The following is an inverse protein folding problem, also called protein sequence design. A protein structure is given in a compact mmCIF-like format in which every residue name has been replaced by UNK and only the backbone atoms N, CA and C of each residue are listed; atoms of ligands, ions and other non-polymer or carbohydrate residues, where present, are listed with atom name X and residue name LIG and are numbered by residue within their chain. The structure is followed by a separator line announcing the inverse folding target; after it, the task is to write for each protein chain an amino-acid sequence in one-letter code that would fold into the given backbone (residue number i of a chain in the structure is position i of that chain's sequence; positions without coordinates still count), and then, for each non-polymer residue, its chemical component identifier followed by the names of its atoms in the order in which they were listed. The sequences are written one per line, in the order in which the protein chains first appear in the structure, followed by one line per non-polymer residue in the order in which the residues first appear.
data_IF_298735268033
#
_entry.id   IF_298735268033
#
_cell.length_a   1.000
_cell.length_b   1.000
_cell.length_c   1.000
_cell.angle_alpha   90.00
_cell.angle_beta   90.00
_cell.angle_gamma   90.00
#
_symmetry.space_group_name_H-M   'P 1'
#
loop_
_entity.id
_entity.type
_entity.pdbx_description
1 polymer ?
#
# COMPACT_ATOMS: atom_id res chain seq x y z
N UNK A 1 16.49 -11.17 -12.18
CA UNK A 1 15.74 -10.37 -12.52
C UNK A 1 15.63 -9.78 -14.10
N UNK A 2 14.67 -10.30 -14.73
CA UNK A 2 14.71 -9.82 -16.30
C UNK A 2 14.95 -8.57 -16.50
N UNK A 3 15.72 -7.51 -16.88
CA UNK A 3 15.78 -6.28 -17.46
C UNK A 3 15.79 -6.00 -18.85
N UNK A 4 14.99 -5.28 -19.53
CA UNK A 4 14.15 -5.46 -20.50
C UNK A 4 14.44 -3.55 -20.75
N UNK A 5 15.01 -3.12 -22.03
CA UNK A 5 15.33 -1.91 -22.30
C UNK A 5 13.58 -1.37 -22.44
N UNK A 6 13.27 -0.54 -21.89
CA UNK A 6 12.16 0.81 -22.18
C UNK A 6 12.84 1.82 -22.79
N UNK A 7 11.74 2.49 -23.32
CA UNK A 7 12.17 3.96 -23.63
C UNK A 7 11.42 4.65 -22.93
N UNK A 8 12.48 5.31 -22.70
CA UNK A 8 12.48 6.68 -21.58
C UNK A 8 11.05 7.36 -21.47
N UNK A 9 10.91 7.86 -22.73
CA UNK A 9 9.63 8.98 -23.19
C UNK A 9 8.54 8.43 -23.20
N UNK A 10 8.30 6.93 -23.51
CA UNK A 10 7.26 6.29 -22.61
C UNK A 10 6.99 5.82 -21.38
N UNK A 11 7.96 5.54 -20.39
CA UNK A 11 8.08 5.35 -19.18
C UNK A 11 7.61 6.47 -18.53
N UNK A 12 8.41 7.66 -18.90
CA UNK A 12 7.80 8.80 -18.40
C UNK A 12 6.43 9.46 -18.37
N UNK A 13 5.54 9.10 -20.08
CA UNK A 13 4.75 9.27 -19.95
C UNK A 13 3.19 8.54 -19.08
N UNK A 14 4.23 7.30 -19.16
CA UNK A 14 3.07 6.56 -18.47
C UNK A 14 2.99 6.71 -16.97
N UNK A 15 4.19 6.93 -16.84
CA UNK A 15 4.17 7.53 -15.02
C UNK A 15 2.78 9.19 -15.07
N UNK A 16 3.77 10.05 -15.80
CA UNK A 16 2.57 11.02 -15.68
C UNK A 16 0.75 10.66 -16.35
N UNK A 17 0.85 9.90 -16.89
CA UNK A 17 -0.61 9.77 -17.19
C UNK A 17 -0.94 9.12 -15.64
N UNK A 18 -0.62 8.16 -15.49
CA UNK A 18 -0.76 7.58 -14.04
C UNK A 18 -0.84 8.09 -12.64
N UNK A 19 0.16 8.80 -12.30
CA UNK A 19 0.48 9.93 -10.89
C UNK A 19 0.09 11.42 -11.46
N UNK A 20 -0.35 11.88 -12.44
CA UNK A 20 -0.41 13.40 -12.65
C UNK A 20 1.29 14.02 -13.01
N UNK A 21 1.16 15.52 -12.70
CA UNK A 21 2.37 16.58 -13.03
C UNK A 21 3.09 16.66 -11.84
N UNK A 22 2.76 16.01 -10.70
CA UNK A 22 3.31 16.63 -9.78
C UNK A 22 4.92 16.48 -9.20
N UNK A 23 5.79 17.41 -9.27
CA UNK A 23 7.20 17.37 -9.13
C UNK A 23 7.16 16.31 -7.13
N UNK A 24 6.38 16.84 -6.51
CA UNK A 24 6.83 15.77 -5.12
C UNK A 24 5.90 14.06 -5.54
N UNK A 25 6.93 13.81 -5.84
CA UNK A 25 6.47 11.90 -6.18
C UNK A 25 5.70 11.21 -4.70
N UNK A 26 6.29 11.81 -3.68
CA UNK A 26 5.74 11.13 -2.38
C UNK A 26 4.39 11.62 -2.32
N UNK A 27 3.42 12.63 -2.31
CA UNK A 27 2.65 13.59 -2.43
C UNK A 27 1.81 12.41 -3.57
N UNK A 28 2.47 12.48 -4.88
CA UNK A 28 1.81 11.62 -5.81
C UNK A 28 1.43 10.48 -5.23
N UNK A 29 2.76 9.68 -5.02
CA UNK A 29 2.41 8.32 -4.12
C UNK A 29 1.14 8.04 -3.36
N UNK A 30 1.67 9.13 -2.11
CA UNK A 30 0.39 8.83 -1.10
C UNK A 30 -0.79 9.24 -1.70
N UNK A 31 -1.19 10.29 -2.85
CA UNK A 31 -2.63 10.54 -3.25
C UNK A 31 -3.50 9.78 -4.38
N UNK A 32 -1.98 9.24 -4.41
CA UNK A 32 -2.81 8.13 -5.62
C UNK A 32 -3.06 6.48 -5.21
N UNK A 33 -2.66 6.71 -3.79
CA UNK A 33 -2.83 5.49 -2.48
C UNK A 33 -4.35 5.64 -2.46
N UNK A 34 -4.18 6.83 -1.57
CA UNK A 34 -5.75 7.13 -0.86
C UNK A 34 -6.19 7.13 -2.32
N UNK A 35 -6.68 7.42 -3.05
CA UNK A 35 -7.69 7.11 -4.07
C UNK A 35 -7.93 5.73 -4.46
N UNK A 36 -6.92 4.58 -3.80
CA UNK A 36 -7.42 3.31 -4.39
C UNK A 36 -8.48 2.57 -3.02
N UNK A 37 -8.30 3.84 -1.97
CA UNK A 37 -9.55 2.93 -1.03
C UNK A 37 -10.92 4.48 -0.24
N UNK A 38 -10.59 5.47 -0.49
CA UNK A 38 -11.59 6.54 -0.54
C UNK A 38 -12.80 6.18 -0.39
N UNK A 39 -13.12 5.22 -1.26
CA UNK A 39 -14.86 4.80 -1.45
C UNK A 39 -15.10 4.27 -0.47
N UNK A 40 -14.62 3.47 0.23
CA UNK A 40 -15.03 2.78 0.81
C UNK A 40 -15.15 3.90 2.30
N UNK A 41 -14.38 4.69 2.45
CA UNK A 41 -14.80 5.96 3.60
C UNK A 41 -16.26 6.10 3.73
N UNK A 42 -16.90 7.01 4.81
CA UNK A 42 -18.03 7.53 4.98
C UNK A 42 -17.65 9.10 5.90
N UNK A 43 -17.80 9.88 5.29
CA UNK A 43 -17.58 11.02 5.85
C UNK A 43 -18.67 11.84 6.51
N UNK A 44 -20.13 11.19 6.10
CA UNK A 44 -20.92 11.96 6.79
C UNK A 44 -21.56 13.29 6.97
N UNK A 45 -21.39 13.59 5.53
CA UNK A 45 -21.70 15.52 5.41
C UNK A 45 -20.17 16.14 5.62
N UNK A 46 -19.34 15.67 5.81
CA UNK A 46 -17.70 16.39 6.17
C UNK A 46 -17.55 17.57 4.64
N UNK A 47 -17.29 18.65 5.11
CA UNK A 47 -17.03 19.51 3.86
C UNK A 47 -15.78 19.16 3.32
N UNK A 48 -15.46 19.45 2.14
CA UNK A 48 -14.30 18.66 1.51
C UNK A 48 -13.35 19.59 1.36
N UNK A 49 -13.11 20.68 1.55
CA UNK A 49 -12.16 21.40 2.63
C UNK A 49 -11.16 20.20 3.46
N UNK A 50 -12.23 19.93 4.78
CA UNK A 50 -11.70 19.47 5.78
C UNK A 50 -11.11 17.97 5.99
N UNK A 51 -12.13 17.39 4.44
CA UNK A 51 -11.59 16.20 4.18
C UNK A 51 -10.28 16.51 3.41
N UNK A 52 -10.07 17.13 2.89
CA UNK A 52 -8.38 17.30 2.00
C UNK A 52 -7.70 18.01 3.08
N UNK A 53 -7.93 18.66 4.15
CA UNK A 53 -6.86 19.04 5.28
C UNK A 53 -6.34 17.76 6.19
N UNK A 54 -7.91 16.70 6.24
CA UNK A 54 -7.07 15.63 7.04
C UNK A 54 -6.56 14.49 6.35
N UNK A 55 -6.92 14.50 5.10
CA UNK A 55 -6.06 13.83 3.80
C UNK A 55 -4.66 14.10 4.11
N UNK A 56 -4.34 15.56 3.50
CA UNK A 56 -2.72 16.40 3.76
C UNK A 56 -2.44 15.82 5.12
N UNK A 57 -2.65 16.11 6.23
CA UNK A 57 -2.41 15.65 7.36
C UNK A 57 -1.81 14.30 7.28
N UNK A 58 -2.78 13.34 7.03
CA UNK A 58 -2.40 11.58 6.95
C UNK A 58 -1.14 11.62 6.15
N UNK A 59 -1.10 12.39 4.85
CA UNK A 59 0.28 11.71 4.07
C UNK A 59 1.30 13.01 4.53
N UNK A 60 1.71 13.35 5.18
CA UNK A 60 2.56 13.81 5.98
C UNK A 60 3.02 13.36 7.08
N UNK A 61 2.32 12.94 7.87
CA UNK A 61 2.93 11.26 8.60
C UNK A 61 3.32 10.26 7.96
N UNK A 62 2.54 9.94 6.79
CA UNK A 62 3.12 8.78 6.05
C UNK A 62 4.37 9.31 5.63
N UNK A 63 4.47 10.48 4.71
CA UNK A 63 5.82 10.90 4.04
C UNK A 63 6.97 10.56 5.65
N UNK A 64 6.55 11.30 6.66
CA UNK A 64 7.84 11.44 7.77
C UNK A 64 8.29 10.21 8.31
N UNK A 65 6.94 9.44 8.51
CA UNK A 65 7.08 8.39 9.05
C UNK A 65 8.33 6.85 8.07
N UNK A 66 7.99 7.75 6.93
CA UNK A 66 8.34 6.65 6.16
C UNK A 66 9.70 7.21 5.82
N UNK A 67 10.33 8.35 5.57
CA UNK A 67 11.83 8.67 6.10
C UNK A 67 12.76 8.40 7.22
N UNK A 68 11.67 8.69 7.96
CA UNK A 68 12.76 7.97 9.33
C UNK A 68 12.70 6.46 9.01
N UNK A 69 11.58 5.70 9.13
CA UNK A 69 12.51 4.13 8.48
C UNK A 69 13.62 3.77 7.82
N UNK A 70 13.68 5.25 6.33
CA UNK A 70 14.82 4.54 5.60
C UNK A 70 15.90 4.99 6.05
N UNK A 71 16.15 5.97 7.08
CA UNK A 71 17.13 6.65 7.53
C UNK A 71 17.62 5.74 8.92
N UNK A 72 17.32 4.26 8.64
CA UNK A 72 17.51 3.44 10.17
C UNK A 72 18.60 2.50 9.17
N UNK A 73 19.76 2.04 9.79
CA UNK A 73 20.64 0.96 9.31
C UNK A 73 20.19 -0.28 9.20
N UNK A 74 19.88 -1.01 10.37
CA UNK A 74 19.53 -2.08 10.57
C UNK A 74 18.38 -2.53 10.39
N UNK A 75 17.06 -2.99 9.78
CA UNK A 75 16.41 -3.35 9.58
C UNK A 75 15.64 -4.97 9.56
N UNK A 76 14.91 -5.25 10.39
CA UNK A 76 14.52 -7.08 10.35
C UNK A 76 12.76 -7.22 10.07
N UNK A 77 12.00 -7.79 9.65
CA UNK A 77 10.62 -8.04 9.93
C UNK A 77 10.19 -7.34 11.18
N UNK A 78 10.29 -8.10 12.12
CA UNK A 78 9.88 -7.24 13.51
C UNK A 78 9.94 -6.54 13.57
N UNK A 79 11.12 -5.58 13.29
CA UNK A 79 11.44 -3.74 13.15
C UNK A 79 10.34 -3.00 12.37
N UNK A 80 9.98 -4.09 10.82
CA UNK A 80 8.61 -2.87 10.01
C UNK A 80 7.66 -3.22 10.59
N UNK A 81 7.04 -5.12 11.13
CA UNK A 81 5.98 -5.06 11.33
C UNK A 81 5.49 -4.06 12.42
N UNK A 82 6.81 -3.40 13.49
CA UNK A 82 6.10 -2.89 14.89
C UNK A 82 6.43 -1.36 13.70
N UNK A 83 7.12 -0.90 13.18
CA UNK A 83 6.83 0.41 12.51
C UNK A 83 5.42 0.87 12.27
N UNK A 84 5.12 -0.66 11.07
CA UNK A 84 3.79 -0.30 10.60
C UNK A 84 2.57 -0.11 10.92
N UNK A 85 2.70 -1.02 12.42
CA UNK A 85 1.53 -1.17 13.72
C UNK A 85 1.13 0.36 13.58
N UNK A 86 2.70 1.27 14.49
CA UNK A 86 2.50 2.16 15.49
C UNK A 86 2.39 3.20 13.97
N UNK A 87 2.41 3.06 12.80
CA UNK A 87 2.06 3.98 11.70
C UNK A 87 0.64 4.03 11.25
N UNK A 88 0.36 2.63 11.52
CA UNK A 88 -1.09 2.33 11.26
C UNK A 88 -2.15 3.18 12.34
N UNK A 89 -1.76 3.26 13.38
CA UNK A 89 -2.25 3.61 15.00
C UNK A 89 -2.16 5.29 14.89
N UNK A 90 -1.00 6.46 14.40
CA UNK A 90 -1.18 7.38 14.08
C UNK A 90 -2.08 7.87 12.95
N UNK A 91 -2.57 6.88 11.73
CA UNK A 91 -3.22 7.11 11.23
C UNK A 91 -4.90 7.26 11.22
N UNK A 92 -4.93 5.84 12.05
CA UNK A 92 -6.57 5.65 12.69
C UNK A 92 -6.91 6.74 13.71
N UNK A 93 -6.02 6.86 14.40
CA UNK A 93 -6.17 8.48 15.18
C UNK A 93 -6.22 9.66 14.69
N UNK A 94 -5.57 10.04 13.16
CA UNK A 94 -5.87 10.86 12.68
C UNK A 94 -7.33 11.50 12.35
N UNK A 95 -8.29 9.97 12.11
CA UNK A 95 -9.27 10.31 11.42
C UNK A 95 -10.33 9.70 11.99
N UNK A 96 -10.02 9.38 13.26
CA UNK A 96 -11.17 8.89 14.32
C UNK A 96 -11.49 9.76 15.09
N UNK A 97 -10.31 10.90 15.69
CA UNK A 97 -10.32 12.25 16.10
C UNK A 97 -11.14 13.37 15.30
N UNK A 98 -11.48 13.17 14.03
CA UNK A 98 -12.63 14.19 12.89
C UNK A 98 -13.99 12.83 13.18
N UNK A 99 -14.13 11.90 14.10
CA UNK A 99 -15.56 11.34 14.04
C UNK A 99 -15.51 10.74 12.81
N UNK A 100 -14.38 10.11 11.90
CA UNK A 100 -14.22 9.16 10.43
C UNK A 100 -14.20 8.03 10.78
N UNK A 101 -14.76 6.96 10.59
CA UNK A 101 -14.47 5.29 11.06
C UNK A 101 -13.22 5.05 10.17
N UNK A 102 -12.50 4.79 10.48
CA UNK A 102 -10.81 4.25 9.80
C UNK A 102 -10.02 3.10 10.91
N UNK A 103 -9.81 2.16 9.56
CA UNK A 103 -9.29 0.86 10.79
C UNK A 103 -7.98 0.59 10.24
N UNK A 104 -7.32 -0.86 10.42
CA UNK A 104 -6.56 -0.90 10.21
C UNK A 104 -6.68 -1.62 8.55
N UNK A 105 -7.38 -1.96 8.20
CA UNK A 105 -7.51 -2.69 6.72
C UNK A 105 -7.45 -1.12 5.74
N UNK A 106 -8.27 0.12 6.37
CA UNK A 106 -7.78 1.36 5.36
C UNK A 106 -6.38 1.65 5.78
N UNK A 107 -6.03 1.63 6.93
CA UNK A 107 -4.17 2.23 7.33
C UNK A 107 -3.18 1.43 6.44
N UNK A 108 -3.34 -0.12 6.60
CA UNK A 108 -2.65 -0.93 5.84
C UNK A 108 -2.60 -0.70 4.04
N UNK A 109 -3.52 -0.43 3.84
CA UNK A 109 -3.72 -0.40 2.50
C UNK A 109 -3.56 1.06 1.71
N UNK A 110 -3.34 2.29 2.58
CA UNK A 110 -2.52 3.45 1.93
C UNK A 110 -0.91 3.50 2.15
N UNK A 111 -0.35 2.55 3.36
CA UNK A 111 0.94 2.94 3.57
C UNK A 111 1.72 1.63 2.57
N UNK A 112 0.74 0.16 2.43
CA UNK A 112 1.11 -0.29 1.48
C UNK A 112 1.19 -0.20 -0.30
N UNK A 113 0.19 0.60 -0.27
CA UNK A 113 0.45 1.22 -1.85
C UNK A 113 1.11 2.47 -2.03
N UNK A 114 1.36 3.40 -1.10
CA UNK A 114 1.95 4.00 -1.01
C UNK A 114 3.68 3.63 -0.95
N UNK A 115 4.13 2.90 -0.27
CA UNK A 115 5.53 1.94 -0.64
C UNK A 115 5.66 1.39 -2.67
N UNK A 116 4.69 0.58 -2.84
CA UNK A 116 4.56 0.53 -4.09
C UNK A 116 4.36 1.27 -5.20
N UNK A 117 3.63 2.24 -4.80
CA UNK A 117 4.31 3.64 -5.72
C UNK A 117 5.34 4.53 -5.69
N UNK A 118 5.76 4.56 -4.21
CA UNK A 118 7.16 5.16 -4.39
C UNK A 118 8.19 4.18 -5.39
N UNK A 119 8.07 3.06 -5.26
CA UNK A 119 8.87 1.70 -6.09
C UNK A 119 8.32 2.28 -7.29
N UNK A 120 7.65 1.98 -7.86
CA UNK A 120 7.37 2.16 -9.50
C UNK A 120 7.37 3.75 -9.90
N UNK A 121 7.73 4.62 -8.87
CA UNK A 121 8.25 5.99 -9.16
C UNK A 121 9.49 6.22 -8.77
N UNK A 122 10.13 5.71 -8.53
CA UNK A 122 11.57 5.79 -8.07
C UNK A 122 12.02 6.83 -7.14
N UNK A 123 10.88 7.16 -6.07
CA UNK A 123 10.85 8.46 -5.75
C UNK A 123 11.94 8.23 -4.60
N UNK A 124 12.36 7.20 -4.13
CA UNK A 124 13.47 6.91 -3.01
C UNK A 124 13.97 5.98 -3.08
N UNK A 125 14.82 5.65 -2.65
CA UNK A 125 15.81 3.85 -2.59
C UNK A 125 14.88 3.15 -1.25
N UNK A 126 14.37 1.98 -1.84
CA UNK A 126 13.51 0.89 -1.04
C UNK A 126 14.54 -0.08 -0.71
N UNK A 127 15.63 -0.44 -1.37
CA UNK A 127 16.41 -1.52 -1.85
C UNK A 127 16.80 -1.94 0.11
N UNK A 128 17.00 -1.44 0.54
CA UNK A 128 16.83 -1.80 2.50
C UNK A 128 15.72 -2.26 2.58
N UNK A 129 14.77 -1.69 2.32
CA UNK A 129 13.22 -2.06 3.23
C UNK A 129 12.65 -3.15 2.11
N UNK A 130 12.42 -3.17 1.28
CA UNK A 130 11.74 -3.84 0.12
C UNK A 130 11.50 -5.50 0.79
N UNK A 131 12.65 -6.32 1.00
CA UNK A 131 12.45 -7.11 1.83
C UNK A 131 11.18 -7.25 2.96
N UNK A 132 11.12 -6.26 3.44
CA UNK A 132 10.04 -6.53 4.54
C UNK A 132 8.81 -6.01 4.05
N UNK A 133 8.39 -5.28 3.18
CA UNK A 133 7.23 -4.72 2.33
C UNK A 133 5.76 -5.29 2.59
N UNK A 134 4.83 -4.74 3.47
CA UNK A 134 3.71 -5.77 3.25
C UNK A 134 3.15 -5.78 2.03
N UNK A 135 1.66 -6.75 1.51
CA UNK A 135 1.29 -6.44 0.44
C UNK A 135 0.12 -5.70 1.17
N UNK A 136 -0.19 -4.89 -0.40
CA UNK A 136 -2.01 -4.19 -0.37
C UNK A 136 -2.89 -4.94 -0.28
N UNK A 137 -3.46 -5.21 0.95
CA UNK A 137 -4.72 -6.12 0.99
C UNK A 137 -5.68 -5.25 0.28
N UNK A 138 -6.21 -5.83 -0.07
CA UNK A 138 -7.72 -5.20 -0.74
C UNK A 138 -8.58 -7.13 -1.24
N UNK A 139 -9.59 -6.31 -1.59
CA UNK A 139 -10.20 -7.85 -2.00
C UNK A 139 -10.37 -8.74 -3.50
N UNK A 140 -8.61 -7.97 -4.33
CA UNK A 140 -8.32 -8.23 -5.90
C UNK A 140 -7.23 -9.12 -5.24
N UNK A 141 -6.29 -9.07 -3.84
CA UNK A 141 -5.38 -9.46 -3.73
C UNK A 141 -5.69 -10.64 -2.57
N UNK A 142 -6.80 -10.61 -2.14
CA UNK A 142 -7.37 -11.75 -1.06
C UNK A 142 -8.04 -12.96 -2.20
N UNK A 143 -8.60 -12.29 -3.29
CA UNK A 143 -9.03 -13.45 -4.44
C UNK A 143 -8.22 -14.38 -4.62
N UNK A 144 -6.54 -13.32 -5.10
CA UNK A 144 -5.37 -13.57 -5.53
C UNK A 144 -4.62 -14.80 -4.83
N UNK A 145 -4.42 -14.30 -3.73
CA UNK A 145 -3.64 -15.53 -2.59
C UNK A 145 -5.14 -16.52 -2.14
N UNK A 146 -6.19 -16.59 -2.35
CA UNK A 146 -6.85 -17.57 -2.51
C UNK A 146 -6.92 -18.73 -3.67
N UNK A 147 -6.89 -17.89 -4.60
CA UNK A 147 -6.41 -19.03 -6.41
C UNK A 147 -5.60 -19.81 -6.10
N UNK A 148 -4.50 -18.66 -5.54
CA UNK A 148 -2.71 -18.72 -5.74
C UNK A 148 -2.03 -19.61 -5.03
N UNK A 149 -2.24 -19.16 -3.85
CA UNK A 149 -1.55 -19.60 -2.67
C UNK A 149 -2.51 -20.90 -1.94
N UNK A 150 -4.03 -20.76 -2.05
CA UNK A 150 -4.96 -21.60 -1.41
C UNK A 150 -5.23 -20.58 0.41
N UNK A 151 -4.31 -19.83 0.41
CA UNK A 151 -5.53 -18.62 1.36
C UNK A 151 -6.53 -18.29 1.83
N UNK A 152 -7.67 -19.19 2.72
CA UNK A 152 -9.05 -18.74 2.70
C UNK A 152 -8.71 -17.23 2.85
N UNK A 153 -9.91 -16.73 2.53
CA UNK A 153 -10.58 -15.10 1.83
C UNK A 153 -10.84 -15.39 3.71
N UNK A 154 -10.81 -14.07 4.49
CA UNK A 154 -11.50 -13.96 5.66
C UNK A 154 -13.33 -13.63 5.20
N UNK A 155 -13.89 -14.22 6.08
CA UNK A 155 -15.35 -13.34 6.18
C UNK A 155 -15.79 -11.86 6.47
N UNK A 156 -14.59 -11.42 7.05
CA UNK A 156 -14.78 -9.94 7.23
C UNK A 156 -13.93 -8.98 6.23
N UNK A 157 -15.25 -7.96 4.97
CA UNK A 157 -14.60 -7.44 4.48
C UNK A 157 -13.20 -6.51 5.00
N UNK A 158 -11.89 -6.35 4.06
CA UNK A 158 -10.33 -5.60 4.28
C UNK A 158 -10.67 -4.87 4.95
N UNK A 159 -11.68 -3.81 4.19
CA UNK A 159 -11.40 -2.46 5.04
C UNK A 159 -12.40 -2.50 6.58
N UNK A 160 -13.03 -3.45 6.78
CA UNK A 160 -13.39 -3.15 8.37
C UNK A 160 -12.50 -3.96 9.10
N UNK A 161 -11.66 -4.39 8.88
CA UNK A 161 -10.33 -5.07 9.74
C UNK A 161 -10.41 -4.09 10.75
N UNK A 162 -10.34 -4.47 12.13
CA UNK A 162 -10.13 -3.89 13.19
C UNK A 162 -9.36 -3.81 13.92
N UNK A 163 -8.68 -5.52 13.83
CA UNK A 163 -7.74 -5.63 14.79
C UNK A 163 -5.97 -5.72 13.76
N UNK A 164 -5.24 -5.85 14.56
CA UNK A 164 -3.68 -5.41 14.24
C UNK A 164 -3.12 -6.89 13.79
N UNK A 165 -3.74 -7.78 14.58
CA UNK A 165 -2.71 -9.36 15.21
C UNK A 165 -3.52 -10.11 13.64
N UNK A 166 -4.76 -9.70 13.76
CA UNK A 166 -5.62 -10.41 12.73
C UNK A 166 -4.76 -10.12 11.17
N UNK A 167 -4.65 -8.65 11.03
CA UNK A 167 -4.22 -8.38 9.67
C UNK A 167 -2.89 -9.15 9.53
N UNK A 168 -2.10 -8.72 10.62
CA UNK A 168 -0.41 -9.02 10.42
C UNK A 168 -0.56 -10.73 10.35
N UNK A 169 -1.11 -11.49 10.71
CA UNK A 169 -1.38 -13.05 10.65
C UNK A 169 -1.72 -13.27 9.04
N UNK A 170 -2.55 -12.65 8.40
CA UNK A 170 -2.88 -12.18 7.25
C UNK A 170 -1.63 -12.21 6.37
N UNK A 171 -0.76 -11.42 6.87
CA UNK A 171 0.59 -10.75 6.11
C UNK A 171 1.69 -12.35 6.62
N UNK A 172 1.55 -12.64 7.64
CA UNK A 172 2.55 -13.79 7.74
C UNK A 172 1.97 -15.16 6.49
N UNK A 173 0.65 -15.22 6.57
CA UNK A 173 0.39 -16.54 5.12
C UNK A 173 0.97 -16.07 4.29
N UNK A 174 0.60 -14.82 3.81
CA UNK A 174 1.27 -14.27 2.61
C UNK A 174 2.64 -14.51 2.24
N UNK A 175 3.12 -13.83 3.38
CA UNK A 175 4.64 -14.44 3.10
C UNK A 175 5.43 -16.07 3.38
N UNK A 176 4.72 -16.84 4.14
CA UNK A 176 5.42 -18.15 4.11
C UNK A 176 4.54 -18.81 2.78
N UNK A 177 3.41 -18.52 2.30
CA UNK A 177 2.85 -18.78 0.83
C UNK A 177 3.86 -18.34 -0.48
N UNK A 178 3.94 -17.51 -0.38
CA UNK A 178 5.05 -16.71 -1.39
C UNK A 178 6.74 -17.19 -0.88
N UNK A 179 6.90 -17.46 -0.38
CA UNK A 179 8.30 -18.37 0.22
C UNK A 179 9.54 -17.39 -0.31
N UNK A 180 10.25 -17.63 -1.15
CA UNK A 180 11.48 -16.81 -1.41
C UNK A 180 11.22 -15.31 -1.88
N UNK A 181 10.31 -14.93 -2.81
CA UNK A 181 10.21 -14.21 -3.37
C UNK A 181 9.47 -13.08 -2.42
N UNK A 182 9.97 -11.40 -2.40
CA UNK A 182 9.14 -10.94 -1.77
C UNK A 182 7.88 -10.57 -1.96
N UNK A 183 7.36 -10.65 -0.75
CA UNK A 183 5.57 -10.30 -0.43
C UNK A 183 5.39 -9.05 -1.67
N UNK A 184 5.72 -8.30 -1.95
CA UNK A 184 5.39 -6.80 -2.84
C UNK A 184 5.56 -7.30 -4.18
N UNK A 185 6.76 -7.72 -4.21
CA UNK A 185 7.62 -8.50 -5.81
C UNK A 185 5.87 -9.10 -6.43
N UNK A 186 5.67 -10.37 -6.04
CA UNK A 186 4.62 -11.31 -5.94
C UNK A 186 3.41 -10.54 -6.41
N UNK A 187 3.29 -9.44 -5.19
CA UNK A 187 2.13 -8.32 -5.68
C UNK A 187 2.01 -8.12 -6.72
N UNK A 188 3.13 -7.79 -7.50
CA UNK A 188 3.44 -6.96 -9.18
C UNK A 188 3.06 -8.11 -10.00
N UNK A 189 3.66 -9.19 -9.92
CA UNK A 189 3.69 -10.54 -10.99
C UNK A 189 1.99 -10.76 -11.22
N UNK A 190 1.49 -10.89 -10.39
CA UNK A 190 0.04 -11.12 -9.99
C UNK A 190 -0.32 -10.18 -10.68
N UNK A 191 -0.57 -8.90 -10.76
CA UNK A 191 -0.99 -8.04 -11.61
C UNK A 191 -1.18 -7.98 -13.14
N UNK A 192 0.47 -8.70 -13.47
CA UNK A 192 0.69 -8.86 -14.91
C UNK A 192 -0.17 -9.93 -15.61
N UNK A 193 0.04 -10.93 -14.57
CA UNK A 193 -0.84 -12.35 -15.20
C UNK A 193 -2.11 -12.48 -15.73
N UNK A 194 -2.74 -11.23 -15.19
CA UNK A 194 -4.18 -11.24 -15.64
C UNK A 194 -4.04 -10.31 -17.06
N UNK A 195 -3.55 -9.46 -17.37
CA UNK A 195 -3.37 -8.43 -18.26
C UNK A 195 -2.87 -9.23 -19.46
N UNK A 196 -2.22 -10.29 -19.32
CA UNK A 196 -1.82 -11.29 -20.21
C UNK A 196 -3.17 -12.16 -20.61
N UNK A 197 -4.09 -12.97 -19.56
CA UNK A 197 -4.88 -14.08 -19.66
C UNK A 197 -6.43 -13.30 -20.34
N UNK A 198 -6.47 -12.12 -19.94
CA UNK A 198 -7.37 -11.33 -20.36
C UNK A 198 -7.20 -10.54 -21.70
N UNK A 199 -6.22 -10.87 -22.48
CA UNK A 199 -5.75 -11.18 -24.13
C UNK A 199 -6.46 -12.50 -24.57
N UNK A 200 -6.27 -12.99 -23.52
CA UNK A 200 -6.82 -14.57 -24.50
C UNK A 200 -8.14 -15.28 -24.33
N UNK A 201 -8.97 -14.23 -24.17
CA UNK A 201 -10.16 -13.91 -23.82
C UNK A 201 -10.95 -13.20 -24.77
#
# INVERSE_FOLDING_TARGET
MNRIEIDRDILLFLRFAYFGNSKDLFLAATTRAYLDFNRTLRFHGMPDEQRLEMRNRASKCIKEAILNLLNRDKLCQTDFDSWHHRTCDVLIDCYRSNGIRFTYGHAQKWINMTFKYLYMLEAVPLDSVFPFLHVPIDNIVLERANKKLCIPRPSQVWSSWGDYAFYLQYQGYLRQKVGKENPLRWEFHNWLDEIEKGKSS
#
